data_IF_569260539992
#
_entry.id   IF_569260539992
#
_cell.length_a   1.000
_cell.length_b   1.000
_cell.length_c   1.000
_cell.angle_alpha   90.00
_cell.angle_beta   90.00
_cell.angle_gamma   90.00
#
_symmetry.space_group_name_H-M   'P 1'
#
loop_
_entity.id
_entity.type
_entity.pdbx_description
1 polymer ?
#
# COMPACT_ATOMS: atom_id res chain seq x y z
N UNK A 1 6.97 37.59 6.29
CA UNK A 1 8.81 37.73 6.10
C UNK A 1 8.74 36.38 4.69
N UNK A 2 9.30 36.47 4.17
CA UNK A 2 9.77 35.36 3.11
C UNK A 2 10.69 34.68 3.63
N UNK A 3 10.90 33.35 3.90
CA UNK A 3 11.55 32.54 4.27
C UNK A 3 12.92 32.38 3.52
N UNK A 4 13.83 32.39 4.05
CA UNK A 4 15.33 32.39 2.92
C UNK A 4 15.58 30.51 2.66
N UNK A 5 15.71 31.09 1.44
CA UNK A 5 16.05 29.34 0.22
C UNK A 5 16.82 28.54 1.31
N UNK A 6 18.07 29.04 2.55
CA UNK A 6 18.17 28.09 2.93
C UNK A 6 17.32 27.57 4.06
N UNK A 7 16.54 28.36 5.00
CA UNK A 7 15.75 27.66 5.72
C UNK A 7 14.75 26.61 4.66
N UNK A 8 14.10 26.75 3.67
CA UNK A 8 13.59 25.46 2.93
C UNK A 8 14.13 24.60 2.62
N UNK A 9 15.52 24.52 2.31
CA UNK A 9 16.22 23.13 1.97
C UNK A 9 16.87 22.94 3.61
N UNK A 10 16.62 23.24 4.66
CA UNK A 10 16.69 22.78 6.00
C UNK A 10 15.58 21.84 6.43
N UNK A 11 14.69 22.43 6.44
CA UNK A 11 13.29 21.93 6.55
C UNK A 11 12.90 20.59 5.48
N UNK A 12 13.62 20.79 4.01
CA UNK A 12 13.44 19.48 2.99
C UNK A 12 14.40 18.60 3.87
N UNK A 13 15.09 18.67 4.37
CA UNK A 13 16.31 17.74 4.24
C UNK A 13 16.08 16.73 5.85
N UNK A 14 15.55 17.89 6.66
CA UNK A 14 14.90 17.40 8.17
C UNK A 14 13.41 16.69 7.48
N UNK A 15 12.56 16.67 7.06
CA UNK A 15 11.37 16.05 6.11
C UNK A 15 12.31 14.53 5.63
N UNK A 16 12.96 14.70 4.27
CA UNK A 16 13.48 13.40 4.14
C UNK A 16 14.32 12.86 5.24
N UNK A 17 14.92 13.40 6.23
CA UNK A 17 15.30 11.70 7.07
C UNK A 17 14.71 11.44 7.90
N UNK A 18 12.95 11.97 8.70
CA UNK A 18 12.17 11.43 9.34
C UNK A 18 11.59 10.44 8.45
N UNK A 19 11.17 10.77 7.10
CA UNK A 19 10.85 9.56 6.15
C UNK A 19 11.66 8.39 5.72
N UNK A 20 12.96 8.77 6.16
CA UNK A 20 14.05 7.11 5.82
C UNK A 20 13.95 6.54 7.21
N UNK A 21 13.77 7.35 8.15
CA UNK A 21 13.35 6.71 9.54
C UNK A 21 12.09 6.00 9.63
N UNK A 22 11.29 6.26 9.03
CA UNK A 22 10.12 5.38 9.03
C UNK A 22 9.75 4.36 8.35
N UNK A 23 11.07 4.42 7.32
CA UNK A 23 10.85 3.02 6.54
C UNK A 23 11.18 1.50 7.33
N UNK A 24 10.41 1.14 7.49
CA UNK A 24 10.50 -0.15 8.21
C UNK A 24 11.32 -1.05 7.18
N UNK A 25 11.79 -2.10 7.47
CA UNK A 25 12.30 -3.34 6.17
C UNK A 25 11.25 -4.19 6.31
N UNK A 26 11.50 -4.65 4.87
CA UNK A 26 10.21 -5.18 4.12
C UNK A 26 10.58 -6.82 4.67
N UNK A 27 8.97 -7.16 5.65
CA UNK A 27 9.58 -8.62 6.18
C UNK A 27 8.53 -9.56 5.27
N UNK A 28 9.14 -10.84 5.23
CA UNK A 28 8.21 -11.55 4.78
C UNK A 28 6.29 -11.54 4.78
N UNK A 29 5.94 -11.34 5.91
CA UNK A 29 4.68 -10.64 6.59
C UNK A 29 4.37 -9.90 5.53
N UNK A 30 4.92 -8.97 5.32
CA UNK A 30 4.80 -7.69 3.94
C UNK A 30 3.92 -8.57 2.90
N UNK A 31 4.92 -9.45 2.22
CA UNK A 31 4.69 -10.12 1.32
C UNK A 31 3.44 -11.07 1.13
N UNK A 32 2.95 -11.87 2.18
CA UNK A 32 1.63 -12.59 2.52
C UNK A 32 0.49 -11.72 2.23
N UNK A 33 0.55 -10.50 3.21
CA UNK A 33 -0.11 -9.40 3.38
C UNK A 33 -0.88 -9.09 2.18
N UNK A 34 0.30 -8.95 1.25
CA UNK A 34 0.02 -8.06 -0.19
C UNK A 34 -0.92 -8.68 -0.47
N UNK A 35 -2.23 -7.55 -1.51
CA UNK A 35 -3.26 -7.60 -2.14
C UNK A 35 -2.95 -8.36 -3.46
N UNK A 36 -3.37 -9.50 -3.70
CA UNK A 36 -3.60 -10.60 -4.90
C UNK A 36 -4.91 -10.35 -5.38
N UNK A 37 -5.41 -9.17 -6.48
CA UNK A 37 -6.31 -9.38 -7.02
C UNK A 37 -6.27 -10.57 -8.19
N UNK A 38 -7.55 -11.32 -8.06
CA UNK A 38 -7.27 -12.33 -9.35
C UNK A 38 -7.48 -11.77 -10.72
N UNK A 39 -8.50 -12.80 -11.33
CA UNK A 39 -9.03 -12.60 -12.85
C UNK A 39 -10.23 -11.48 -12.13
N UNK A 40 -9.86 -10.63 -13.49
CA UNK A 40 -11.35 -9.61 -12.92
C UNK A 40 -12.57 -10.06 -14.52
N UNK A 41 -13.36 -10.21 -13.89
CA UNK A 41 -14.97 -10.82 -15.06
C UNK A 41 -15.85 -9.30 -15.06
N UNK A 42 -15.40 -8.50 -16.36
CA UNK A 42 -16.26 -7.70 -16.91
C UNK A 42 -18.27 -8.20 -16.47
N UNK A 43 -18.53 -6.73 -16.51
CA UNK A 43 -20.36 -6.89 -16.32
C UNK A 43 -20.60 -7.23 -18.09
N UNK A 44 -21.86 -7.82 -18.28
CA UNK A 44 -21.86 -7.98 -19.97
C UNK A 44 -22.13 -6.23 -20.45
N UNK A 45 -22.62 -4.74 -20.04
CA UNK A 45 -22.11 -3.22 -20.26
C UNK A 45 -21.60 -3.13 -20.13
N UNK A 46 -20.37 -3.42 -19.62
CA UNK A 46 -19.26 -2.51 -19.23
C UNK A 46 -19.04 -1.72 -18.42
N UNK A 47 -19.75 -1.32 -17.14
CA UNK A 47 -19.95 -0.25 -16.47
C UNK A 47 -19.35 -1.23 -14.78
N UNK A 48 -19.18 -2.23 -15.09
CA UNK A 48 -18.91 -2.47 -13.44
C UNK A 48 -18.04 -4.05 -14.26
N UNK A 49 -17.32 -4.11 -13.30
CA UNK A 49 -15.87 -5.41 -12.66
C UNK A 49 -16.24 -5.97 -11.72
N UNK A 50 -15.91 -7.42 -11.45
CA UNK A 50 -15.92 -7.75 -9.98
C UNK A 50 -14.99 -8.63 -10.32
N UNK A 51 -14.11 -8.69 -9.42
CA UNK A 51 -12.55 -9.91 -9.23
C UNK A 51 -12.70 -10.27 -7.94
N UNK A 52 -12.03 -11.46 -7.83
CA UNK A 52 -11.84 -12.14 -6.45
C UNK A 52 -10.76 -11.45 -5.65
N UNK A 53 -10.28 -11.18 -4.33
CA UNK A 53 -8.84 -10.82 -3.95
C UNK A 53 -8.75 -11.95 -2.88
N UNK A 54 -7.53 -12.14 -2.72
CA UNK A 54 -7.73 -13.01 -1.76
C UNK A 54 -6.84 -11.76 -0.48
N UNK A 55 -6.71 -12.51 0.76
CA UNK A 55 -6.22 -12.58 2.00
C UNK A 55 -5.74 -12.97 2.73
N UNK A 56 -3.98 -13.06 2.96
CA UNK A 56 -4.18 -13.86 4.51
C UNK A 56 -4.74 -13.20 5.64
N UNK A 57 -5.08 -13.91 6.71
CA UNK A 57 -5.32 -13.89 7.49
C UNK A 57 -4.18 -14.44 8.77
N UNK A 58 -3.26 -13.73 9.42
CA UNK A 58 -2.46 -13.85 10.89
C UNK A 58 -2.77 -14.48 11.96
N UNK A 59 -4.17 -14.00 12.04
CA UNK A 59 -5.10 -15.08 13.27
C UNK A 59 -5.37 -16.66 13.10
N UNK A 60 -6.13 -17.03 11.89
CA UNK A 60 -6.37 -18.09 11.72
C UNK A 60 -5.50 -18.44 11.05
N UNK A 61 -4.20 -18.38 10.46
CA UNK A 61 -2.93 -19.15 9.61
C UNK A 61 -3.83 -19.64 8.46
N UNK A 62 -5.14 -19.00 7.99
CA UNK A 62 -5.14 -19.14 6.58
C UNK A 62 -5.32 -18.07 5.33
N UNK A 63 -5.63 -18.72 4.35
CA UNK A 63 -5.70 -17.72 2.81
C UNK A 63 -7.62 -17.84 2.88
N UNK A 64 -8.35 -16.50 2.99
CA UNK A 64 -9.51 -16.02 2.52
C UNK A 64 -9.91 -15.16 1.11
N UNK A 65 -10.74 -15.83 0.41
CA UNK A 65 -11.01 -15.44 -0.92
C UNK A 65 -12.28 -14.11 -0.53
N UNK A 66 -12.35 -13.05 -0.95
CA UNK A 66 -13.53 -12.04 -0.54
C UNK A 66 -14.05 -11.93 -2.76
N UNK A 67 -14.94 -11.75 -3.20
CA UNK A 67 -15.40 -11.31 -3.92
C UNK A 67 -16.02 -10.02 -3.86
N UNK A 68 -15.38 -9.72 -5.01
CA UNK A 68 -15.46 -7.18 -4.62
C UNK A 68 -16.10 -7.11 -5.91
#
# INVERSE_FOLDING_TARGET
MIPSLGNLLCLGFLLAMTSAAAARAFTPIDLVTMPRPGIVSPSPNGNLMVFAKSRYDEIENKVRVLLI
#
